data_IF_358865376272
#
_entry.id   IF_358865376272
#
_cell.length_a   1.000
_cell.length_b   1.000
_cell.length_c   1.000
_cell.angle_alpha   90.00
_cell.angle_beta   90.00
_cell.angle_gamma   90.00
#
_symmetry.space_group_name_H-M   'P 1'
#
loop_
_entity.id
_entity.type
_entity.pdbx_description
1 polymer ?
#
# COMPACT_ATOMS: atom_id res chain seq x y z
N UNK A 1 20.40 5.22 -3.85
CA UNK A 1 19.94 5.01 -4.66
C UNK A 1 18.49 6.05 -4.71
N UNK A 2 18.12 6.97 -5.14
CA UNK A 2 16.41 7.36 -5.00
C UNK A 2 15.58 6.82 -4.92
N UNK A 3 14.53 6.89 -4.58
CA UNK A 3 13.26 6.90 -4.45
C UNK A 3 12.01 7.45 -4.56
N UNK A 4 11.61 6.99 -5.33
CA UNK A 4 10.11 8.08 -6.16
C UNK A 4 8.80 6.94 -5.82
N UNK A 5 7.92 7.90 -4.68
CA UNK A 5 6.42 7.43 -4.39
C UNK A 5 5.33 7.81 -5.61
N UNK A 6 4.65 6.93 -5.94
CA UNK A 6 3.72 7.33 -6.76
C UNK A 6 2.15 6.82 -5.85
N UNK A 7 0.95 7.16 -6.26
CA UNK A 7 -0.43 6.77 -5.51
C UNK A 7 -1.18 6.84 -6.55
N UNK A 8 -2.01 5.02 -6.68
CA UNK A 8 -2.82 5.20 -7.44
C UNK A 8 -4.01 6.12 -7.44
N UNK A 9 -5.02 6.14 -8.14
CA UNK A 9 -6.70 6.43 -7.88
C UNK A 9 -7.05 5.51 -6.97
N UNK A 10 -6.94 4.11 -7.02
CA UNK A 10 -7.25 3.07 -6.03
C UNK A 10 -7.07 2.94 -4.64
N UNK A 11 -5.79 4.00 -4.56
CA UNK A 11 -5.01 4.08 -3.54
C UNK A 11 -5.75 5.55 -2.46
N UNK A 12 -5.93 6.45 -3.69
CA UNK A 12 -7.27 7.32 -3.39
C UNK A 12 -8.03 7.44 -2.79
N UNK A 13 -9.18 6.86 -3.58
CA UNK A 13 -10.73 6.21 -3.20
C UNK A 13 -10.74 5.46 -2.08
N UNK A 14 -9.54 4.07 -1.83
CA UNK A 14 -9.59 3.79 -0.39
C UNK A 14 -9.39 4.56 1.08
N UNK A 15 -8.42 5.84 1.15
CA UNK A 15 -8.69 6.61 1.41
C UNK A 15 -9.86 7.07 1.73
N UNK A 16 -10.38 7.69 0.86
CA UNK A 16 -11.87 8.37 1.13
C UNK A 16 -12.55 7.32 1.57
N UNK A 17 -13.03 5.95 1.27
CA UNK A 17 -13.62 5.16 1.71
C UNK A 17 -13.91 4.66 3.41
N UNK A 18 -12.34 4.60 3.49
CA UNK A 18 -11.98 4.28 5.00
C UNK A 18 -12.18 5.27 6.00
N UNK A 19 -12.91 6.75 5.74
CA UNK A 19 -13.30 7.97 6.64
C UNK A 19 -12.32 8.49 7.29
N UNK A 20 -10.80 7.85 7.20
CA UNK A 20 -9.76 8.61 8.11
C UNK A 20 -9.73 10.02 7.71
N UNK A 21 -9.32 10.35 9.11
CA UNK A 21 -9.03 12.12 9.30
C UNK A 21 -7.66 12.33 8.54
N UNK A 22 -7.67 13.33 7.48
CA UNK A 22 -7.13 13.79 6.59
C UNK A 22 -5.71 13.97 7.05
N UNK A 23 -5.02 14.38 8.39
CA UNK A 23 -4.28 14.60 9.22
C UNK A 23 -3.49 12.99 9.23
N UNK A 24 -4.23 11.97 9.66
CA UNK A 24 -3.96 10.83 10.20
C UNK A 24 -3.71 10.28 8.82
N UNK A 25 -3.94 10.63 7.75
CA UNK A 25 -3.84 9.68 6.14
C UNK A 25 -2.34 10.29 5.91
N UNK A 26 -1.83 11.64 6.44
CA UNK A 26 -0.53 12.27 5.84
C UNK A 26 0.49 12.00 6.84
N UNK A 27 0.03 11.84 8.38
CA UNK A 27 1.41 11.02 9.45
C UNK A 27 1.53 9.51 8.74
N UNK A 28 0.25 8.64 8.34
CA UNK A 28 1.06 7.24 7.56
C UNK A 28 1.65 7.64 6.05
N UNK A 29 1.51 8.63 5.81
CA UNK A 29 2.17 8.23 4.64
C UNK A 29 3.64 8.80 4.54
N UNK A 30 4.15 10.03 5.59
CA UNK A 30 5.40 9.96 6.13
C UNK A 30 5.78 8.93 6.69
N UNK A 31 5.51 8.26 7.30
CA UNK A 31 6.05 6.86 8.49
C UNK A 31 6.08 5.95 7.10
N UNK A 32 5.08 6.11 6.06
CA UNK A 32 5.35 4.86 4.70
C UNK A 32 6.96 5.48 4.45
N UNK A 33 6.71 6.87 3.82
CA UNK A 33 7.86 6.67 3.03
C UNK A 33 8.98 7.14 3.75
N UNK A 34 9.11 7.23 4.88
CA UNK A 34 10.06 7.32 5.65
C UNK A 34 10.86 6.06 6.03
N UNK A 35 9.98 5.10 6.45
CA UNK A 35 10.78 3.74 6.59
C UNK A 35 11.30 2.99 4.88
N UNK A 36 10.25 3.30 3.77
CA UNK A 36 10.84 3.02 2.88
C UNK A 36 12.19 3.53 1.66
N UNK A 37 12.41 4.79 2.62
CA UNK A 37 12.99 5.70 1.36
C UNK A 37 15.03 4.72 1.62
N UNK A 38 15.34 4.37 3.09
CA UNK A 38 16.30 3.41 3.09
C UNK A 38 16.41 2.31 1.80
N UNK A 39 15.37 1.52 2.00
CA UNK A 39 15.03 0.34 1.64
C UNK A 39 13.96 -0.16 1.33
N UNK A 40 13.10 -0.13 -0.17
CA UNK A 40 12.01 0.11 -0.80
C UNK A 40 11.40 -1.14 -0.68
N UNK A 41 12.25 -2.29 -0.52
CA UNK A 41 11.99 -3.83 -0.31
C UNK A 41 11.67 -4.47 0.91
N UNK A 42 12.11 -3.77 2.19
CA UNK A 42 12.00 -3.90 3.72
C UNK A 42 11.14 -4.73 4.12
N UNK A 43 9.62 -4.80 3.56
CA UNK A 43 8.64 -5.12 3.95
C UNK A 43 8.32 -6.11 3.06
N UNK A 44 7.10 -7.42 3.22
CA UNK A 44 7.46 -8.49 3.12
C UNK A 44 6.35 -8.53 1.81
N UNK A 45 6.75 -9.49 0.96
CA UNK A 45 5.53 -9.88 -0.35
C UNK A 45 4.24 -10.15 0.70
N UNK A 46 3.00 -9.89 0.87
CA UNK A 46 1.80 -9.98 0.96
C UNK A 46 1.77 -11.30 0.89
N UNK A 47 1.48 -12.02 2.56
CA UNK A 47 1.37 -13.72 2.47
C UNK A 47 0.26 -14.06 2.28
N UNK A 48 -1.14 -13.05 2.28
CA UNK A 48 -2.13 -13.66 1.55
C UNK A 48 -2.20 -13.50 0.41
N UNK A 49 -2.03 -12.18 -0.49
CA UNK A 49 -1.81 -12.05 -1.84
C UNK A 49 -0.71 -13.38 -2.70
N UNK A 50 0.13 -13.52 -2.30
CA UNK A 50 0.72 -14.71 -2.43
C UNK A 50 -0.14 -15.79 -2.64
N UNK A 51 -0.58 -16.23 -1.47
CA UNK A 51 -2.01 -17.30 -1.50
C UNK A 51 -2.51 -17.51 -2.30
N UNK A 52 -2.81 -16.18 -3.24
CA UNK A 52 -4.26 -16.30 -4.34
C UNK A 52 -2.70 -16.03 -5.71
N UNK A 53 -1.53 -16.70 -5.41
CA UNK A 53 -0.92 -16.78 -6.66
C UNK A 53 -0.42 -14.76 -7.42
N UNK A 54 -0.41 -13.90 -6.51
CA UNK A 54 -0.17 -12.55 -6.42
C UNK A 54 1.07 -12.22 -5.71
N UNK A 55 2.23 -12.45 -6.56
CA UNK A 55 3.71 -12.28 -5.48
C UNK A 55 4.46 -10.70 -5.93
N UNK A 56 3.43 -9.62 -6.56
CA UNK A 56 4.00 -8.60 -7.12
C UNK A 56 4.06 -7.19 -5.99
N UNK A 57 2.85 -7.63 -4.90
CA UNK A 57 2.78 -6.74 -3.54
C UNK A 57 3.39 -6.58 -2.23
N UNK A 58 3.83 -6.10 -1.75
CA UNK A 58 4.34 -5.75 -0.47
C UNK A 58 3.35 -5.44 0.54
N UNK A 59 3.41 -5.45 1.96
CA UNK A 59 2.55 -5.11 2.82
C UNK A 59 3.31 -4.10 3.89
N UNK A 60 2.96 -2.83 3.81
CA UNK A 60 3.27 -1.92 4.93
C UNK A 60 2.39 -1.61 6.24
N UNK A 61 2.52 -2.25 7.45
CA UNK A 61 2.18 -2.04 8.56
C UNK A 61 2.29 -0.79 9.49
N UNK A 62 1.26 0.05 9.41
CA UNK A 62 1.07 1.27 10.14
C UNK A 62 0.83 0.52 11.89
N UNK A 63 1.80 1.36 12.62
CA UNK A 63 1.27 0.94 14.10
C UNK A 63 -0.27 1.40 14.50
N UNK A 64 -0.55 2.09 13.75
CA UNK A 64 -1.97 2.53 13.88
C UNK A 64 -3.40 1.27 13.19
N UNK A 65 -2.45 0.27 12.76
CA UNK A 65 -3.51 -1.05 12.04
C UNK A 65 -4.09 -0.62 10.93
N UNK A 66 -3.32 0.17 10.47
CA UNK A 66 -3.66 0.21 8.43
C UNK A 66 -2.39 -0.20 7.95
N UNK A 67 -3.05 -0.96 6.76
CA UNK A 67 -1.73 -1.63 6.05
C UNK A 67 -1.98 -0.43 4.88
N UNK A 68 -0.53 -0.17 4.15
CA UNK A 68 -0.61 0.09 2.69
C UNK A 68 0.02 -1.33 1.76
N UNK A 69 -0.61 -1.97 0.75
CA UNK A 69 -0.30 -2.50 -0.48
C UNK A 69 0.27 -1.67 -1.35
N UNK A 70 1.91 -2.25 -1.45
CA UNK A 70 2.79 -1.55 -2.33
C UNK A 70 3.37 -1.94 -3.57
N UNK A 71 4.03 -1.77 -4.84
CA UNK A 71 4.52 -2.40 -5.30
C UNK A 71 6.05 -1.67 -5.40
N UNK A 72 6.92 -2.35 -5.85
CA UNK A 72 8.66 -1.43 -5.99
C UNK A 72 9.28 -1.82 -7.48
N UNK A 73 9.22 -1.39 -8.20
CA UNK A 73 10.15 -1.54 -9.53
C UNK A 73 11.51 -0.56 -9.47
N UNK A 74 12.55 -1.42 -9.25
CA UNK A 74 13.31 -1.05 -9.57
C UNK A 74 14.32 -0.97 -10.67
N UNK A 75 15.16 0.64 -11.53
CA UNK A 75 15.04 1.02 -12.63
C UNK A 75 16.98 0.69 -12.29
N UNK A 76 17.74 0.60 -12.81
CA UNK A 76 19.07 0.48 -13.07
C UNK A 76 19.47 2.27 -12.82
N UNK A 77 18.82 3.12 -13.60
CA UNK A 77 19.32 4.39 -13.65
C UNK A 77 18.52 5.40 -13.01
N UNK A 78 17.05 4.98 -12.49
CA UNK A 78 16.20 6.09 -11.99
C UNK A 78 16.03 5.55 -10.69
N UNK A 79 16.43 4.53 -9.87
CA UNK A 79 16.99 4.15 -8.34
C UNK A 79 15.44 3.35 -8.04
N UNK A 80 14.76 3.49 -7.10
CA UNK A 80 13.89 2.83 -6.86
C UNK A 80 12.59 3.26 -7.27
N UNK A 81 11.12 3.01 -7.83
CA UNK A 81 9.63 3.15 -7.60
C UNK A 81 8.90 2.45 -6.70
N UNK A 82 8.46 3.07 -6.12
CA UNK A 82 7.45 2.71 -5.35
C UNK A 82 5.80 3.07 -5.23
N UNK A 83 5.53 2.44 -5.95
CA UNK A 83 3.77 2.61 -5.81
C UNK A 83 2.68 1.97 -4.74
N UNK A 84 1.42 3.00 -4.48
CA UNK A 84 0.62 2.27 -3.43
C UNK A 84 -0.33 2.23 -4.07
N UNK A 85 -1.06 1.06 -3.96
CA UNK A 85 -2.18 0.43 -4.23
C UNK A 85 -3.76 0.96 -3.56
N UNK A 86 -3.37 0.47 -2.84
CA UNK A 86 -4.61 0.30 -1.47
C UNK A 86 -4.23 0.59 -0.48
N UNK A 87 -5.02 1.26 0.71
CA UNK A 87 -4.90 1.68 1.95
C UNK A 87 -6.04 0.68 2.82
N UNK A 88 -5.86 -0.01 3.84
CA UNK A 88 -7.27 -0.72 4.32
C UNK A 88 -6.69 -0.96 5.66
N UNK A 89 -7.95 -0.97 6.36
CA UNK A 89 -7.54 -0.95 8.01
C UNK A 89 -7.52 -2.45 8.25
N UNK A 90 -6.18 -2.83 9.01
CA UNK A 90 -6.10 -4.57 9.71
C UNK A 90 -7.64 -5.26 9.95
N UNK A 91 -8.50 -4.31 10.44
CA UNK A 91 -9.78 -5.73 10.64
C UNK A 91 -10.97 -5.61 9.61
N UNK A 92 -10.83 -4.93 8.14
CA UNK A 92 -11.14 -4.83 7.45
C UNK A 92 -11.05 -6.58 6.48
N UNK A 93 -11.95 -7.12 6.26
CA UNK A 93 -11.44 -9.05 5.55
C UNK A 93 -11.35 -7.88 4.02
N UNK A 94 -10.06 -8.66 3.34
CA UNK A 94 -9.79 -8.76 2.25
C UNK A 94 -10.97 -9.10 0.90
N UNK A 95 -11.38 -9.95 1.59
CA UNK A 95 -12.31 -11.19 0.65
C UNK A 95 -13.20 -10.40 0.56
N UNK A 96 -13.95 -9.31 1.58
CA UNK A 96 -15.33 -8.65 1.10
C UNK A 96 -15.54 -7.53 1.14
N UNK A 97 -13.85 -6.69 0.87
CA UNK A 97 -13.41 -5.63 0.25
C UNK A 97 -13.29 -5.72 -1.18
N UNK A 98 -12.68 -6.80 -1.51
CA UNK A 98 -12.62 -7.43 -2.93
C UNK A 98 -14.05 -7.96 -3.52
N UNK A 99 -14.89 -8.47 -3.11
CA UNK A 99 -15.93 -8.63 -3.35
C UNK A 99 -16.68 -7.67 -3.53
N UNK A 100 -17.05 -6.42 -2.69
CA UNK A 100 -17.47 -5.35 -2.80
C UNK A 100 -17.53 -4.46 -3.86
N UNK A 101 -16.25 -4.16 -4.41
CA UNK A 101 -15.84 -3.81 -5.48
C UNK A 101 -15.39 -4.75 -6.73
N UNK A 102 -15.70 -5.58 -6.77
CA UNK A 102 -16.41 -6.78 -7.89
C UNK A 102 -17.48 -6.40 -8.25
N UNK A 103 -18.97 -6.56 -6.99
CA UNK A 103 -19.77 -6.32 -7.17
C UNK A 103 -20.90 -4.90 -7.29
N UNK A 104 -19.80 -3.95 -7.19
CA UNK A 104 -19.92 -2.35 -7.45
C UNK A 104 -20.43 -1.98 -9.29
N UNK A 105 -20.00 -2.80 -10.18
CA UNK A 105 -19.83 -3.07 -11.34
C UNK A 105 -20.72 -3.61 -12.03
#
# INVERSE_FOLDING_TARGET
MPVHFSYTETFVISVKDSNVKKLFVAELIDDFEQRLTPYPEVCEVSKMLRSLGVNKYREFLSRNGYRIFYSVLKNSLNGYHVTAHALIHQRQDMQSLLFNRLLEY
#
